data_IF_399859048170
#
_entry.id   IF_399859048170
#
_cell.length_a   1.000
_cell.length_b   1.000
_cell.length_c   1.000
_cell.angle_alpha   90.00
_cell.angle_beta   90.00
_cell.angle_gamma   90.00
#
_symmetry.space_group_name_H-M   'P 1'
#
loop_
_entity.id
_entity.type
_entity.pdbx_description
1 polymer ?
#
# COMPACT_ATOMS: atom_id res chain seq x y z
N UNK A 1 14.94 5.57 6.49
CA UNK A 1 13.90 5.66 5.68
C UNK A 1 13.66 7.03 4.98
N UNK A 2 13.43 7.87 4.00
CA UNK A 2 12.74 9.48 4.16
C UNK A 2 11.57 9.87 5.17
N UNK A 3 11.62 11.19 5.15
CA UNK A 3 10.63 11.58 6.06
C UNK A 3 9.35 11.55 5.46
N UNK A 4 8.22 11.20 6.51
CA UNK A 4 7.30 10.96 5.88
C UNK A 4 6.41 12.35 5.31
N UNK A 5 7.30 13.65 5.27
CA UNK A 5 7.09 14.51 4.19
C UNK A 5 7.96 14.73 3.13
N UNK A 6 8.88 14.01 2.86
CA UNK A 6 9.95 13.69 1.55
C UNK A 6 9.09 13.04 0.96
N UNK A 7 8.73 12.05 1.46
CA UNK A 7 7.76 10.83 1.00
C UNK A 7 6.72 11.25 -0.20
N UNK A 8 5.76 12.55 1.39
CA UNK A 8 4.53 12.92 0.54
C UNK A 8 4.93 13.78 -0.53
N UNK A 9 5.86 14.61 -0.30
CA UNK A 9 6.24 15.49 -1.31
C UNK A 9 6.50 14.61 -3.19
N UNK A 10 7.19 13.63 -2.92
CA UNK A 10 7.91 12.68 -3.85
C UNK A 10 6.23 12.45 -5.01
N UNK A 11 5.35 11.77 -4.20
CA UNK A 11 4.25 11.40 -4.29
C UNK A 11 3.65 12.18 -5.17
N UNK A 12 3.16 13.40 -3.98
CA UNK A 12 2.68 14.48 -5.05
C UNK A 12 3.23 14.64 -6.57
N UNK A 13 5.01 14.80 -6.31
CA UNK A 13 5.12 15.41 -7.93
C UNK A 13 5.18 14.34 -9.25
N UNK A 14 4.88 13.44 -8.63
CA UNK A 14 4.41 12.09 -9.79
C UNK A 14 3.10 11.89 -10.08
N UNK A 15 2.11 12.37 -9.19
CA UNK A 15 0.49 12.55 -9.92
C UNK A 15 1.09 13.90 -11.06
N UNK A 16 -0.15 13.44 -11.85
CA UNK A 16 -0.64 14.18 -13.00
C UNK A 16 -1.14 15.27 -12.68
N UNK A 17 -1.46 16.66 -13.20
CA UNK A 17 -1.10 18.00 -13.22
C UNK A 17 -3.12 18.49 -12.56
N UNK A 18 -3.64 17.00 -13.25
CA UNK A 18 -5.35 17.03 -13.33
C UNK A 18 -5.74 15.99 -12.09
N UNK A 19 -4.76 15.79 -11.43
CA UNK A 19 -4.57 14.97 -10.43
C UNK A 19 -6.02 16.14 -9.14
N UNK A 20 -6.65 14.94 -8.43
CA UNK A 20 -7.74 15.21 -7.67
C UNK A 20 -7.10 15.33 -6.08
N UNK A 21 -8.32 15.98 -5.17
CA UNK A 21 -7.76 15.18 -3.66
C UNK A 21 -8.15 13.86 -3.62
N UNK A 22 -9.19 13.05 -4.38
CA UNK A 22 -9.01 11.74 -4.00
C UNK A 22 -8.32 10.78 -4.84
N UNK A 23 -7.51 11.10 -5.86
CA UNK A 23 -6.08 10.79 -6.32
C UNK A 23 -5.07 10.88 -5.34
N UNK A 24 -4.40 11.85 -4.65
CA UNK A 24 -4.09 12.23 -3.56
C UNK A 24 -4.00 11.28 -2.59
N UNK A 25 -5.47 11.15 -2.30
CA UNK A 25 -5.89 10.37 -0.82
C UNK A 25 -5.82 8.88 -1.30
N UNK A 26 -5.86 8.32 -2.61
CA UNK A 26 -5.79 7.19 -2.95
C UNK A 26 -3.98 6.74 -3.00
N UNK A 27 -3.22 7.44 -3.56
CA UNK A 27 -1.92 7.25 -3.05
C UNK A 27 -1.36 6.93 -1.38
N UNK A 28 -2.05 7.84 -0.53
CA UNK A 28 -1.73 7.80 0.49
C UNK A 28 -2.16 6.71 0.99
N UNK A 29 -3.14 6.37 0.67
CA UNK A 29 -3.77 4.65 1.21
C UNK A 29 -3.06 3.45 0.94
N UNK A 30 -2.93 3.53 -0.36
CA UNK A 30 -1.94 2.53 -0.90
C UNK A 30 -0.51 2.42 0.08
N UNK A 31 -0.07 3.48 -0.15
CA UNK A 31 0.78 3.43 0.25
C UNK A 31 1.32 2.92 1.71
N UNK A 32 0.32 3.23 2.67
CA UNK A 32 0.60 3.14 3.58
C UNK A 32 -0.40 1.31 4.25
N UNK A 33 -1.22 0.79 2.90
CA UNK A 33 -1.58 -0.62 2.91
C UNK A 33 -0.13 -1.27 2.75
N UNK A 34 0.57 -0.68 1.75
CA UNK A 34 2.11 -2.15 1.53
C UNK A 34 2.68 -1.64 2.94
N UNK A 35 3.32 -0.87 3.21
CA UNK A 35 3.87 -0.67 4.59
C UNK A 35 3.52 -1.29 5.26
N UNK A 36 2.08 -1.35 5.54
CA UNK A 36 1.42 -2.27 6.67
C UNK A 36 2.00 -3.66 6.20
N UNK A 37 1.37 -3.83 5.28
CA UNK A 37 1.72 -5.20 4.80
C UNK A 37 3.65 -5.95 4.57
N UNK A 38 4.30 -4.58 4.46
CA UNK A 38 5.61 -5.66 4.89
C UNK A 38 6.12 -6.15 6.20
N UNK A 39 6.05 -5.00 6.96
CA UNK A 39 5.60 -5.09 8.34
C UNK A 39 4.61 -6.51 8.73
N UNK A 40 3.54 -6.33 8.39
CA UNK A 40 3.07 -7.60 8.55
C UNK A 40 3.63 -9.32 8.23
N UNK A 41 4.48 -9.13 6.85
CA UNK A 41 5.19 -10.27 6.62
C UNK A 41 6.31 -10.45 7.27
N UNK A 42 7.64 -9.31 7.75
CA UNK A 42 8.60 -8.91 8.76
C UNK A 42 8.06 -9.85 9.58
N UNK A 43 6.96 -9.58 10.44
CA UNK A 43 6.54 -10.25 11.66
C UNK A 43 5.89 -11.55 11.43
N UNK A 44 5.73 -12.58 10.16
CA UNK A 44 5.76 -13.54 10.13
C UNK A 44 3.97 -13.45 9.94
N UNK A 45 3.59 -12.46 10.27
CA UNK A 45 1.77 -12.71 9.60
C UNK A 45 1.33 -12.96 8.20
N UNK A 46 1.52 -14.39 7.94
CA UNK A 46 1.91 -14.17 6.38
C UNK A 46 0.56 -15.90 6.64
N UNK A 47 0.02 -15.91 5.06
CA UNK A 47 -0.68 -17.53 5.46
C UNK A 47 -0.15 -17.83 4.16
N UNK A 48 -0.05 -18.96 4.33
CA UNK A 48 0.32 -20.08 3.05
C UNK A 48 -0.43 -20.14 1.64
N UNK A 49 0.71 -20.18 0.67
CA UNK A 49 -0.03 -20.22 -0.95
C UNK A 49 -1.07 -21.49 -0.87
N UNK A 50 -1.38 -22.42 -0.41
CA UNK A 50 -2.07 -23.28 -0.32
C UNK A 50 -3.21 -23.12 0.80
N UNK A 51 -3.24 -22.62 2.20
CA UNK A 51 -4.51 -21.89 2.24
C UNK A 51 -5.23 -20.43 1.78
N UNK A 52 -4.40 -19.89 0.77
CA UNK A 52 -4.75 -18.79 0.35
C UNK A 52 -5.75 -19.51 -0.80
N UNK A 53 -5.20 -20.08 -1.04
CA UNK A 53 -5.94 -20.86 -2.85
C UNK A 53 -7.32 -21.78 -1.97
N UNK A 54 -6.81 -22.21 -1.15
CA UNK A 54 -8.86 -22.70 -0.56
C UNK A 54 -9.62 -21.40 -0.14
N UNK A 55 -9.10 -20.31 0.34
CA UNK A 55 -10.12 -19.20 0.74
C UNK A 55 -10.60 -18.53 -0.50
N UNK A 56 -9.57 -18.36 -2.06
CA UNK A 56 -10.54 -17.55 -3.20
C UNK A 56 -11.14 -18.46 -3.85
N UNK A 57 -11.00 -20.46 -4.17
CA UNK A 57 -11.78 -21.33 -4.49
C UNK A 57 -12.77 -21.71 -4.10
N UNK A 58 -13.68 -21.33 -2.75
CA UNK A 58 -15.11 -21.27 -1.84
C UNK A 58 -15.88 -20.43 -2.44
N UNK A 59 -15.63 -19.62 -3.40
CA UNK A 59 -16.49 -18.41 -3.87
C UNK A 59 -16.42 -19.30 -5.53
#
# INVERSE_FOLDING_TARGET
MPTAKKQALAMVKKLPEKATWDDIMYEIYVRKKIDAGITAADEGQVVSHTVVKKRFLKK
#
